data_IF_363652586815
#
_entry.id   IF_363652586815
#
_cell.length_a   1.000
_cell.length_b   1.000
_cell.length_c   1.000
_cell.angle_alpha   90.00
_cell.angle_beta   90.00
_cell.angle_gamma   90.00
#
_symmetry.space_group_name_H-M   'P 1'
#
loop_
_entity.id
_entity.type
_entity.pdbx_description
1 polymer ?
#
# COMPACT_ATOMS: atom_id res chain seq x y z
N UNK A 1 1.13 5.49 -24.83
CA UNK A 1 -0.03 5.98 -23.90
C UNK A 1 0.03 4.93 -22.37
N UNK A 2 0.31 5.35 -21.52
CA UNK A 2 0.34 4.50 -20.39
C UNK A 2 -0.34 4.56 -19.65
N UNK A 3 -1.50 3.35 -19.55
CA UNK A 3 -2.03 3.20 -19.19
C UNK A 3 -2.23 3.20 -17.42
N UNK A 4 -2.79 4.35 -16.91
CA UNK A 4 -3.36 4.33 -15.36
C UNK A 4 -3.99 3.48 -15.12
N UNK A 5 -2.94 2.67 -14.14
CA UNK A 5 -3.27 1.06 -13.69
C UNK A 5 -3.77 2.05 -12.17
N UNK A 6 -4.61 2.51 -12.05
CA UNK A 6 -5.13 2.90 -10.73
C UNK A 6 -5.01 1.51 -9.44
N UNK A 7 -4.87 0.69 -9.78
CA UNK A 7 -4.63 -0.89 -8.82
C UNK A 7 -2.99 -1.16 -8.70
N UNK A 8 -2.09 -0.51 -8.85
CA UNK A 8 -1.01 -1.08 -8.48
C UNK A 8 -0.52 -0.50 -7.07
N UNK A 9 0.04 -1.33 -6.52
CA UNK A 9 0.36 -0.89 -5.04
C UNK A 9 1.55 0.45 -5.31
N UNK A 10 2.16 1.09 -6.22
CA UNK A 10 3.09 2.03 -6.51
C UNK A 10 1.82 3.26 -6.75
N UNK A 11 0.75 3.09 -7.56
CA UNK A 11 -0.22 4.10 -7.23
C UNK A 11 -1.11 4.43 -6.04
N UNK A 12 -1.19 3.19 -5.22
CA UNK A 12 -1.70 3.38 -4.09
C UNK A 12 -0.97 4.05 -3.02
N UNK A 13 0.44 3.80 -3.49
CA UNK A 13 1.12 4.88 -2.33
C UNK A 13 1.60 6.29 -2.79
N UNK A 14 1.04 6.61 -4.05
CA UNK A 14 1.10 8.16 -5.08
C UNK A 14 0.28 8.66 -4.51
N UNK A 15 -1.17 7.74 -4.59
CA UNK A 15 -2.36 8.51 -3.83
C UNK A 15 -2.65 8.88 -2.26
N UNK A 16 -2.09 7.76 -1.86
CA UNK A 16 -1.18 8.26 -0.02
C UNK A 16 -0.92 9.81 0.18
N UNK A 17 0.30 9.55 -0.44
CA UNK A 17 1.27 10.81 -0.82
C UNK A 17 0.20 12.10 -1.06
N UNK A 18 -0.07 11.52 -1.96
CA UNK A 18 -1.65 13.20 -2.42
C UNK A 18 -2.85 13.73 -1.52
N UNK A 19 -3.07 12.48 -0.72
CA UNK A 19 -4.16 12.55 0.20
C UNK A 19 -3.70 13.35 1.60
N UNK A 20 -1.97 12.80 1.86
CA UNK A 20 -1.46 13.50 3.06
C UNK A 20 -1.26 14.94 2.54
N UNK A 21 -0.39 15.13 1.64
CA UNK A 21 -0.32 16.50 1.17
C UNK A 21 -1.54 17.48 1.03
N UNK A 22 -2.62 16.82 0.55
CA UNK A 22 -4.03 17.63 0.82
C UNK A 22 -4.53 17.97 2.19
N UNK A 23 -4.35 16.88 3.38
CA UNK A 23 -4.95 17.18 4.99
C UNK A 23 -3.94 18.22 4.69
N UNK A 24 -2.76 18.46 4.83
CA UNK A 24 -1.69 19.27 5.34
C UNK A 24 -1.84 20.82 4.69
N UNK A 25 -2.56 21.13 3.99
CA UNK A 25 -2.92 22.41 3.33
C UNK A 25 -4.08 22.69 4.81
N UNK A 26 -3.50 23.63 4.95
CA UNK A 26 -4.63 24.80 6.36
C UNK A 26 -6.17 25.13 5.40
N UNK A 27 -6.47 25.03 4.52
CA UNK A 27 -7.76 25.15 3.74
C UNK A 27 -8.65 23.65 3.36
N UNK A 28 -8.09 22.68 3.79
CA UNK A 28 -9.48 21.36 4.31
C UNK A 28 -10.56 22.10 5.08
N UNK A 29 -11.66 21.55 4.47
CA UNK A 29 -12.84 21.45 5.56
C UNK A 29 -13.00 20.35 6.05
N UNK A 30 -13.56 20.62 7.44
CA UNK A 30 -13.90 19.16 8.08
C UNK A 30 -14.36 17.95 7.45
N UNK A 31 -15.37 18.01 6.41
CA UNK A 31 -16.14 16.90 5.90
C UNK A 31 -15.26 16.70 4.77
N UNK A 32 -14.46 17.30 4.17
CA UNK A 32 -13.23 17.03 3.45
C UNK A 32 -12.28 16.01 3.85
N UNK A 33 -11.71 16.52 4.62
CA UNK A 33 -10.66 15.75 5.88
C UNK A 33 -11.30 14.30 5.74
N UNK A 34 -12.48 14.31 7.04
CA UNK A 34 -12.80 12.59 7.12
C UNK A 34 -13.21 11.82 5.56
N UNK A 35 -13.28 12.55 4.54
CA UNK A 35 -13.49 11.78 3.50
C UNK A 35 -12.19 11.39 2.94
N UNK A 36 -11.21 12.03 2.55
CA UNK A 36 -9.65 11.99 2.24
C UNK A 36 -9.02 10.98 3.40
N UNK A 37 -9.41 11.32 4.56
CA UNK A 37 -9.05 10.44 5.80
C UNK A 37 -9.64 8.97 5.18
N UNK A 38 -11.15 9.04 5.28
CA UNK A 38 -11.38 7.39 4.34
C UNK A 38 -10.95 6.70 3.66
N UNK A 39 -10.48 7.34 2.51
CA UNK A 39 -10.04 7.26 1.48
C UNK A 39 -8.23 6.65 1.58
N UNK A 40 -7.61 7.45 2.39
CA UNK A 40 -6.55 6.84 2.85
C UNK A 40 -6.39 5.74 3.48
N UNK A 41 -7.36 5.74 4.51
CA UNK A 41 -7.50 4.28 5.32
C UNK A 41 -7.99 3.05 4.23
N UNK A 42 -8.66 3.29 3.68
CA UNK A 42 -8.88 2.30 1.96
C UNK A 42 -7.75 1.93 1.70
N UNK A 43 -6.80 3.36 0.76
CA UNK A 43 -5.72 2.57 0.29
C UNK A 43 -4.49 1.79 1.43
N UNK A 44 -4.66 2.14 2.48
CA UNK A 44 -3.42 1.56 3.66
C UNK A 44 -4.03 0.02 3.62
N UNK A 45 -5.16 -0.30 3.83
CA UNK A 45 -5.82 -1.40 3.88
C UNK A 45 -5.20 -2.11 2.73
N UNK A 46 -5.80 -1.65 1.30
CA UNK A 46 -4.89 -2.26 -0.01
C UNK A 46 -3.57 -2.71 0.23
N UNK A 47 -2.95 -1.87 0.34
CA UNK A 47 -1.50 -1.66 0.37
C UNK A 47 -0.87 -3.02 1.17
N UNK A 48 -1.45 -2.89 2.51
CA UNK A 48 -1.51 -4.05 3.79
C UNK A 48 -1.53 -5.58 2.96
N UNK A 49 -3.19 -5.56 2.16
CA UNK A 49 -3.46 -6.99 1.99
C UNK A 49 -2.00 -7.45 0.86
N UNK A 50 -1.83 -6.41 -0.36
CA UNK A 50 -0.96 -6.61 -1.45
C UNK A 50 0.17 -6.94 -0.71
N UNK A 51 0.67 -6.68 0.80
CA UNK A 51 2.49 -6.92 1.13
C UNK A 51 1.74 -8.48 1.55
N UNK A 52 1.08 -8.33 2.49
CA UNK A 52 0.38 -9.79 2.59
C UNK A 52 0.57 -11.24 1.82
N UNK A 53 -0.33 -10.66 0.70
CA UNK A 53 -0.21 -11.73 -0.61
C UNK A 53 1.13 -12.34 -1.00
N UNK A 54 2.08 -11.27 -1.29
CA UNK A 54 3.71 -11.26 -1.80
C UNK A 54 4.34 -11.91 -0.61
N UNK A 55 3.92 -11.68 0.72
CA UNK A 55 4.74 -12.66 1.86
C UNK A 55 4.25 -14.22 1.40
N UNK A 56 3.35 -14.26 1.50
CA UNK A 56 2.69 -15.52 1.23
C UNK A 56 2.70 -15.83 -0.09
N UNK A 57 3.34 -15.29 -0.84
CA UNK A 57 4.18 -16.34 -2.20
C UNK A 57 5.20 -16.55 -2.17
N UNK A 58 6.05 -15.75 -1.27
CA UNK A 58 7.50 -15.76 -0.98
C UNK A 58 7.50 -16.87 0.37
N UNK A 59 6.66 -17.28 1.15
CA UNK A 59 7.02 -18.25 1.98
C UNK A 59 6.56 -19.66 1.77
N UNK A 60 5.65 -19.51 -0.29
CA UNK A 60 5.29 -20.56 -0.70
C UNK A 60 6.33 -21.24 -1.19
N UNK A 61 7.03 -20.40 -2.29
CA UNK A 61 8.66 -20.32 -2.35
C UNK A 61 9.80 -21.14 -1.70
N UNK A 62 9.86 -20.07 -0.99
CA UNK A 62 10.29 -20.89 0.51
C UNK A 62 9.98 -22.49 1.02
N UNK A 63 9.26 -23.00 0.93
CA UNK A 63 8.77 -24.49 1.13
C UNK A 63 9.14 -24.93 0.44
N UNK A 64 8.25 -24.51 -0.99
CA UNK A 64 9.03 -25.55 -2.13
C UNK A 64 10.35 -25.62 -2.52
N UNK A 65 11.13 -24.25 -2.67
CA UNK A 65 12.62 -24.24 -2.98
C UNK A 65 13.38 -24.57 -1.27
N UNK A 66 13.57 -25.63 -0.79
CA UNK A 66 14.54 -25.96 0.47
C UNK A 66 15.76 -25.45 0.34
N UNK A 67 15.93 -24.29 -0.22
CA UNK A 67 17.13 -23.22 -0.19
C UNK A 67 17.44 -22.01 0.19
N UNK A 68 16.49 -21.87 1.05
CA UNK A 68 16.22 -20.25 2.02
C UNK A 68 16.34 -20.03 3.24
N UNK A 69 16.26 -21.25 3.76
CA UNK A 69 16.49 -21.48 5.52
C UNK A 69 17.39 -20.63 5.63
N UNK A 70 18.41 -19.85 5.08
CA UNK A 70 19.80 -19.30 5.64
C UNK A 70 19.33 -17.79 5.82
N UNK A 71 18.56 -17.10 5.52
CA UNK A 71 18.30 -15.97 5.77
C UNK A 71 17.57 -15.48 7.13
N UNK A 72 18.25 -16.32 8.10
CA UNK A 72 17.88 -15.71 9.58
C UNK A 72 18.89 -14.48 9.41
N UNK A 73 18.41 -12.93 9.52
CA UNK A 73 19.26 -12.16 10.26
C UNK A 73 18.55 -12.11 11.57
N UNK A 74 19.58 -12.33 12.69
CA UNK A 74 19.74 -11.90 14.07
C UNK A 74 19.51 -11.03 14.21
#
# INVERSE_FOLDING_TARGET
MTKKNLDTFESAINQLETIIQHIENDQIDLESALNQYKQGMELVKFCQDKLRDVEQKIKILDHETNQLKNFQTE
#
